data_IF_404784223515
#
_entry.id   IF_404784223515
#
_cell.length_a   1.000
_cell.length_b   1.000
_cell.length_c   1.000
_cell.angle_alpha   90.00
_cell.angle_beta   90.00
_cell.angle_gamma   90.00
#
_symmetry.space_group_name_H-M   'P 1'
#
loop_
_entity.id
_entity.type
_entity.pdbx_description
1 polymer ?
#
# COMPACT_ATOMS: atom_id res chain seq x y z
N UNK A 1 -11.64 -18.57 -6.65
CA UNK A 1 -11.98 -17.21 -6.76
C UNK A 1 -11.34 -16.42 -5.39
N UNK A 2 -10.80 -15.33 -5.97
CA UNK A 2 -10.44 -14.12 -4.84
C UNK A 2 -11.75 -13.94 -3.71
N UNK A 3 -12.03 -13.82 -3.00
CA UNK A 3 -13.36 -13.10 -2.34
C UNK A 3 -13.20 -11.86 -2.32
N UNK A 4 -14.60 -11.26 -2.73
CA UNK A 4 -14.96 -9.50 -3.17
C UNK A 4 -14.75 -9.22 -1.35
N UNK A 5 -13.83 -8.27 -2.42
CA UNK A 5 -13.17 -7.32 -1.36
C UNK A 5 -14.57 -6.18 -0.70
N UNK A 6 -14.56 -5.82 0.54
CA UNK A 6 -15.96 -5.41 1.04
C UNK A 6 -15.82 -4.49 2.26
N UNK A 7 -14.41 -4.57 2.33
CA UNK A 7 -13.94 -3.23 3.66
C UNK A 7 -13.32 -2.05 3.06
N UNK A 8 -13.47 -0.72 3.17
CA UNK A 8 -12.84 0.12 2.79
C UNK A 8 -11.98 0.18 2.78
N UNK A 9 -10.80 0.37 1.80
CA UNK A 9 -9.28 0.60 1.66
C UNK A 9 -8.79 1.43 2.95
N UNK A 10 -7.71 1.01 4.13
CA UNK A 10 -7.30 2.17 4.87
C UNK A 10 -5.54 1.85 4.68
N UNK A 11 -4.88 2.73 5.03
CA UNK A 11 -3.34 2.72 5.19
C UNK A 11 -3.17 3.24 6.60
N UNK A 12 -2.23 3.21 6.82
CA UNK A 12 -1.24 3.15 8.65
C UNK A 12 -0.07 4.70 7.95
N UNK A 13 -0.52 5.81 8.41
CA UNK A 13 -0.05 7.32 8.25
C UNK A 13 1.02 7.50 9.09
N UNK A 14 1.94 8.35 8.57
CA UNK A 14 3.06 9.53 9.32
C UNK A 14 3.09 10.87 8.38
N UNK A 15 3.03 11.56 9.51
CA UNK A 15 3.28 13.04 8.97
C UNK A 15 4.51 13.84 9.81
N UNK A 16 5.06 15.08 9.00
CA UNK A 16 6.13 15.79 9.52
C UNK A 16 5.61 16.40 10.94
N UNK A 17 4.64 16.40 11.22
CA UNK A 17 4.28 16.32 13.10
C UNK A 17 4.16 15.20 14.34
N UNK A 18 5.23 13.91 12.89
CA UNK A 18 5.00 12.79 14.21
C UNK A 18 3.59 12.51 15.25
N UNK A 19 2.73 12.35 13.73
CA UNK A 19 1.36 11.96 13.82
C UNK A 19 1.51 10.06 13.76
N UNK A 20 1.02 9.33 14.57
CA UNK A 20 0.35 7.61 13.88
C UNK A 20 -0.77 7.35 13.97
N UNK A 21 -1.58 7.44 12.68
CA UNK A 21 -2.94 7.41 12.45
C UNK A 21 -3.47 6.18 11.63
N UNK A 22 -4.38 5.64 11.22
CA UNK A 22 -5.88 5.08 10.32
C UNK A 22 -6.15 6.17 9.61
N UNK A 23 -6.19 5.90 8.11
CA UNK A 23 -6.82 6.57 7.56
C UNK A 23 -7.22 6.21 6.01
N UNK A 24 -8.19 6.78 5.44
CA UNK A 24 -8.50 6.05 4.04
C UNK A 24 -7.10 6.17 3.28
N UNK A 25 -7.20 4.94 2.43
CA UNK A 25 -5.85 5.06 1.66
C UNK A 25 -6.98 4.74 0.12
N UNK A 26 -5.65 5.35 -0.86
CA UNK A 26 -5.65 5.21 -2.93
C UNK A 26 -5.42 3.78 -2.76
N UNK A 27 -5.83 3.01 -3.62
CA UNK A 27 -6.74 3.02 -4.41
C UNK A 27 -8.11 2.55 -3.57
N UNK A 28 -9.19 3.21 -3.64
CA UNK A 28 -10.30 2.84 -3.14
C UNK A 28 -10.93 1.81 -3.44
N UNK A 29 -12.43 1.62 -3.10
CA UNK A 29 -12.80 0.21 -3.20
C UNK A 29 -13.45 0.41 -5.01
N UNK A 30 -14.00 1.38 -4.93
CA UNK A 30 -14.82 2.31 -6.56
C UNK A 30 -13.15 2.20 -7.62
N UNK A 31 -11.88 2.80 -7.41
CA UNK A 31 -11.10 2.12 -7.85
C UNK A 31 -10.82 0.84 -8.33
N UNK A 32 -10.80 0.21 -7.66
CA UNK A 32 -10.04 -1.05 -7.50
C UNK A 32 -11.24 -1.70 -8.18
N UNK A 33 -12.34 -1.44 -8.25
CA UNK A 33 -13.37 -2.21 -9.20
C UNK A 33 -13.39 -1.35 -10.94
N UNK A 34 -12.83 -0.41 -11.00
CA UNK A 34 -12.72 0.26 -12.61
C UNK A 34 -11.51 -0.40 -12.83
N UNK A 35 -11.54 -0.74 -14.35
CA UNK A 35 -10.78 -1.44 -15.20
C UNK A 35 -9.82 -0.47 -15.50
N UNK A 36 -10.05 0.80 -15.25
CA UNK A 36 -8.52 2.16 -15.52
C UNK A 36 -7.89 2.66 -14.54
N UNK A 37 -8.17 1.56 -13.63
CA UNK A 37 -7.17 1.94 -12.12
C UNK A 37 -5.76 1.47 -12.87
N UNK A 38 -5.25 0.11 -13.34
CA UNK A 38 -3.99 -0.43 -13.39
C UNK A 38 -3.27 0.23 -14.73
N UNK A 39 -1.86 0.53 -14.69
CA UNK A 39 -0.95 0.95 -15.68
C UNK A 39 -0.34 -0.42 -16.51
N UNK A 40 0.22 -0.42 -17.58
CA UNK A 40 1.20 -1.78 -18.39
C UNK A 40 1.92 -1.95 -16.98
N UNK A 41 1.90 -3.79 -16.48
CA UNK A 41 2.75 -4.07 -15.76
C UNK A 41 2.68 -3.90 -14.53
N UNK A 42 1.48 -3.28 -14.08
CA UNK A 42 0.47 -3.29 -12.71
C UNK A 42 -0.23 -4.53 -12.28
N UNK A 43 -0.50 -4.76 -10.92
CA UNK A 43 -1.07 -5.54 -10.33
C UNK A 43 -1.72 -4.69 -9.22
N UNK A 44 -2.68 -5.26 -8.94
CA UNK A 44 -3.27 -4.85 -6.96
C UNK A 44 -3.33 -6.07 -6.19
N UNK A 45 -2.28 -5.70 -5.12
CA UNK A 45 -2.56 -7.07 -4.15
C UNK A 45 -3.31 -6.59 -2.89
N UNK A 46 -4.28 -7.62 -2.55
CA UNK A 46 -4.48 -7.28 -1.03
C UNK A 46 -3.59 -7.81 0.24
N UNK A 47 -3.21 -6.56 0.65
CA UNK A 47 -1.92 -6.88 1.59
C UNK A 47 -2.57 -7.60 2.92
N UNK A 48 -1.52 -8.51 3.17
CA UNK A 48 -2.15 -9.91 4.18
C UNK A 48 -1.40 -9.29 5.40
N UNK A 49 0.31 -9.28 5.40
CA UNK A 49 1.22 -9.19 6.70
C UNK A 49 2.28 -8.11 6.09
N UNK A 50 2.54 -7.05 6.40
CA UNK A 50 3.53 -6.36 6.61
C UNK A 50 4.59 -6.25 7.71
N UNK A 51 5.71 -6.47 7.78
CA UNK A 51 6.74 -6.37 8.67
C UNK A 51 6.64 -5.09 9.32
N UNK A 52 7.06 -4.54 10.43
CA UNK A 52 7.66 -3.27 11.10
C UNK A 52 9.01 -3.25 11.24
N UNK A 53 9.74 -2.71 10.33
CA UNK A 53 11.04 -2.41 10.42
C UNK A 53 11.39 -0.88 11.32
N UNK A 54 12.87 -0.86 11.71
CA UNK A 54 13.57 0.26 12.22
C UNK A 54 13.14 1.43 11.38
N UNK A 55 13.20 1.53 10.10
CA UNK A 55 13.17 2.85 9.00
C UNK A 55 11.49 3.26 9.51
N UNK A 56 10.32 2.35 9.71
CA UNK A 56 9.33 3.08 9.92
C UNK A 56 9.19 3.66 11.27
N UNK A 57 9.74 3.59 12.28
CA UNK A 57 10.34 4.03 13.36
C UNK A 57 10.67 4.76 13.51
N UNK A 58 11.92 5.04 12.54
CA UNK A 58 12.59 6.81 12.24
C UNK A 58 12.15 8.00 11.83
N UNK A 59 10.88 6.95 10.28
CA UNK A 59 10.27 8.12 10.28
C UNK A 59 9.12 8.66 10.67
N UNK A 60 8.29 7.65 12.05
CA UNK A 60 7.29 8.51 13.19
C UNK A 60 8.21 9.36 13.80
N UNK A 61 9.36 8.62 14.51
CA UNK A 61 9.80 9.18 15.41
C UNK A 61 10.57 10.63 15.07
N UNK A 62 11.53 10.67 13.91
CA UNK A 62 12.38 11.68 13.53
C UNK A 62 12.02 12.22 12.64
N UNK A 63 11.43 11.65 11.88
CA UNK A 63 10.53 12.36 10.63
C UNK A 63 11.90 12.19 9.10
N UNK A 64 12.54 11.79 9.50
CA UNK A 64 13.54 11.12 8.46
C UNK A 64 14.65 10.60 8.50
N UNK A 65 15.23 9.53 7.26
CA UNK A 65 16.91 8.95 7.35
C UNK A 65 17.64 9.47 6.57
N UNK A 66 18.32 10.27 6.89
CA UNK A 66 19.76 11.21 6.62
C UNK A 66 19.33 12.25 5.86
N UNK A 67 19.98 12.70 5.17
CA UNK A 67 19.01 13.72 4.50
C UNK A 67 18.43 14.15 2.89
N UNK A 68 18.61 12.72 2.56
CA UNK A 68 17.32 12.65 1.35
C UNK A 68 16.19 11.81 1.04
N UNK A 69 15.64 11.22 2.35
CA UNK A 69 14.84 10.37 2.82
C UNK A 69 13.70 11.32 4.04
N UNK A 70 13.14 12.44 3.59
CA UNK A 70 12.57 12.73 5.01
C UNK A 70 10.71 13.54 4.34
N UNK A 71 9.46 12.94 5.92
CA UNK A 71 8.73 12.96 5.61
C UNK A 71 8.35 14.25 5.66
N UNK A 72 7.55 14.90 4.30
CA UNK A 72 7.66 15.91 3.98
C UNK A 72 5.77 16.50 3.85
N UNK A 73 4.79 15.63 3.92
CA UNK A 73 3.40 15.45 4.20
C UNK A 73 3.13 13.91 4.31
N UNK A 74 1.46 14.09 4.35
CA UNK A 74 0.90 12.80 5.14
C UNK A 74 1.79 11.32 4.05
N UNK A 75 2.37 10.25 5.04
CA UNK A 75 2.49 9.01 4.12
C UNK A 75 2.73 7.80 4.87
N UNK A 76 2.34 6.97 4.04
CA UNK A 76 2.31 5.46 4.20
C UNK A 76 3.32 4.94 4.82
N UNK A 77 3.56 4.10 5.88
CA UNK A 77 4.69 3.49 5.98
C UNK A 77 4.44 1.79 5.83
N UNK A 78 5.44 1.11 6.01
CA UNK A 78 5.56 -0.45 5.42
C UNK A 78 5.91 -0.55 4.33
N UNK A 79 7.13 -1.60 4.14
CA UNK A 79 8.20 -1.83 2.85
C UNK A 79 8.16 -3.22 3.02
N UNK A 80 8.16 -4.28 4.26
CA UNK A 80 8.28 -5.31 4.51
C UNK A 80 6.96 -6.13 3.86
N UNK A 81 6.57 -6.56 2.70
CA UNK A 81 5.17 -6.75 2.29
C UNK A 81 4.70 -8.66 2.06
N UNK A 82 3.78 -8.86 1.93
CA UNK A 82 3.28 -10.21 1.61
C UNK A 82 1.73 -9.88 1.04
N UNK A 83 1.37 -10.33 0.28
CA UNK A 83 -0.40 -10.37 -0.17
C UNK A 83 -0.93 -11.07 -0.91
N UNK A 84 -2.21 -11.05 -1.62
CA UNK A 84 -2.62 -11.70 -2.60
C UNK A 84 -3.39 -11.01 -3.95
N UNK A 85 -2.61 -11.54 -4.68
CA UNK A 85 -2.92 -10.85 -6.36
C UNK A 85 -4.55 -10.61 -6.16
N UNK A 86 -5.07 -9.67 -6.45
CA UNK A 86 -6.79 -9.47 -6.96
C UNK A 86 -6.71 -8.94 -8.22
N UNK A 87 -6.27 -8.19 -8.51
CA UNK A 87 -6.42 -7.39 -10.02
C UNK A 87 -4.65 -7.46 -10.79
N UNK A 88 -4.75 -7.86 -12.28
CA UNK A 88 -3.86 -7.64 -13.08
C UNK A 88 -3.85 -6.65 -14.40
N UNK A 89 -3.12 -6.23 -14.44
CA UNK A 89 -3.58 -5.27 -16.09
C UNK A 89 -3.45 -6.37 -17.04
N UNK A 90 -4.09 -6.49 -17.95
CA UNK A 90 -4.04 -7.27 -19.05
C UNK A 90 -2.70 -7.55 -19.76
N UNK A 91 -1.58 -6.84 -19.81
CA UNK A 91 -0.41 -7.14 -20.09
C UNK A 91 0.79 -8.23 -19.02
N UNK A 92 0.32 -7.70 -18.01
CA UNK A 92 0.70 -8.60 -16.99
C UNK A 92 0.02 -10.41 -17.45
N UNK A 93 1.56 -11.21 -17.92
CA UNK A 93 1.18 -12.76 -17.95
C UNK A 93 1.52 -13.76 -17.29
N UNK A 94 2.64 -13.28 -16.09
CA UNK A 94 3.15 -14.07 -15.21
C UNK A 94 3.03 -14.40 -13.50
N UNK A 95 1.59 -13.41 -13.73
CA UNK A 95 0.97 -13.29 -12.62
C UNK A 95 -0.70 -13.61 -12.67
N UNK A 96 -1.35 -13.71 -11.86
CA UNK A 96 -3.06 -14.44 -11.93
C UNK A 96 -3.52 -13.90 -10.90
N UNK A 97 -4.75 -13.26 -10.57
CA UNK A 97 -5.89 -13.19 -9.19
C UNK A 97 -6.09 -14.61 -8.20
N UNK A 98 -5.05 -14.28 -6.92
CA UNK A 98 -5.41 -15.85 -6.47
C UNK A 98 -3.44 -15.62 -5.71
N UNK A 99 -2.67 -15.63 -6.74
CA UNK A 99 -1.38 -15.72 -6.56
C UNK A 99 -0.79 -15.05 -5.41
N UNK A 100 0.26 -15.80 -4.58
CA UNK A 100 0.76 -14.77 -3.26
C UNK A 100 2.47 -14.51 -3.45
#
# INVERSE_FOLDING_TARGET
>A
MAAPISKPNVGVYTNPSHKLYIGEASPSLQEIESEQLLQPGEVVLEMKATGICGSDIHFWEHGRIGPTMVVEDEHILGHESSGIVVKVHPSVSHLKPGDR
#
